data_IF_661706736167
#
_entry.id   IF_661706736167
#
_cell.length_a   1.000
_cell.length_b   1.000
_cell.length_c   1.000
_cell.angle_alpha   90.00
_cell.angle_beta   90.00
_cell.angle_gamma   90.00
#
_symmetry.space_group_name_H-M   'P 1'
#
loop_
_entity.id
_entity.type
_entity.pdbx_description
1 polymer ?
#
# COMPACT_ATOMS: atom_id res chain seq x y z
N UNK A 1 9.16 -21.75 6.87
CA UNK A 1 9.21 -20.69 7.03
C UNK A 1 10.18 -19.60 6.11
N UNK A 2 10.08 -19.38 4.92
CA UNK A 2 10.51 -18.44 4.31
C UNK A 2 10.91 -17.34 5.13
N UNK A 3 12.54 -17.16 5.65
CA UNK A 3 12.82 -15.91 6.33
C UNK A 3 13.19 -14.79 5.35
N UNK A 4 11.96 -14.57 5.02
CA UNK A 4 11.99 -12.74 4.18
C UNK A 4 11.87 -12.12 5.06
N UNK A 5 12.99 -11.15 5.38
CA UNK A 5 12.87 -9.55 6.61
C UNK A 5 11.81 -8.87 5.48
N UNK A 6 10.60 -9.09 6.60
CA UNK A 6 9.70 -7.47 6.25
C UNK A 6 10.55 -6.21 6.01
N UNK A 7 9.92 -5.36 5.21
CA UNK A 7 10.71 -4.44 5.06
C UNK A 7 9.56 -3.36 5.37
N UNK A 8 10.02 -2.60 6.41
CA UNK A 8 9.52 -1.54 7.17
C UNK A 8 9.57 0.34 6.72
N UNK A 9 8.47 0.48 6.31
CA UNK A 9 8.75 1.80 5.33
C UNK A 9 8.53 3.26 6.58
N UNK A 10 9.32 3.84 6.98
CA UNK A 10 8.98 4.41 8.50
C UNK A 10 9.40 6.12 7.66
N UNK A 11 10.31 6.03 6.70
CA UNK A 11 11.23 7.38 6.26
C UNK A 11 11.21 7.20 4.26
N UNK A 12 10.96 8.40 3.77
CA UNK A 12 11.03 8.39 2.18
C UNK A 12 12.45 7.50 1.84
N UNK A 13 13.88 7.60 2.56
CA UNK A 13 15.04 7.46 2.56
C UNK A 13 15.07 5.92 2.21
N UNK A 14 13.89 4.88 2.88
CA UNK A 14 14.00 3.79 3.02
C UNK A 14 14.13 3.27 1.86
N UNK A 15 13.85 4.07 0.25
CA UNK A 15 13.82 3.60 -0.70
C UNK A 15 14.83 4.01 -1.30
N UNK A 16 15.23 3.24 -2.47
CA UNK A 16 16.49 4.21 -3.09
C UNK A 16 15.75 4.97 -4.63
N UNK A 17 16.30 5.67 -5.12
CA UNK A 17 15.12 6.69 -6.58
C UNK A 17 14.60 5.63 -7.22
N UNK A 18 15.47 4.27 -7.05
CA UNK A 18 15.02 3.42 -8.76
C UNK A 18 14.05 2.68 -8.00
N UNK A 19 13.77 2.45 -7.14
CA UNK A 19 12.65 1.42 -6.30
C UNK A 19 11.08 2.85 -5.71
N UNK A 20 11.60 3.88 -5.82
CA UNK A 20 10.51 4.76 -6.02
C UNK A 20 10.14 5.35 -7.33
N UNK A 21 10.58 4.85 -7.98
CA UNK A 21 10.61 5.16 -9.78
C UNK A 21 9.47 3.77 -9.66
N UNK A 22 9.84 2.65 -9.29
CA UNK A 22 9.06 1.37 -9.50
C UNK A 22 7.75 1.75 -8.87
N UNK A 23 7.86 2.15 -7.56
CA UNK A 23 6.79 2.61 -7.02
C UNK A 23 5.46 3.70 -7.70
N UNK A 24 6.11 4.45 -7.99
CA UNK A 24 5.13 5.42 -8.81
C UNK A 24 4.79 4.91 -10.47
N UNK A 25 5.60 3.67 -11.15
CA UNK A 25 5.16 3.30 -12.24
C UNK A 25 3.87 1.99 -11.92
N UNK A 26 3.92 1.52 -10.40
CA UNK A 26 2.87 0.54 -10.14
C UNK A 26 1.98 1.43 -9.52
N UNK A 27 2.26 2.50 -9.25
CA UNK A 27 0.68 3.56 -8.93
C UNK A 27 0.20 4.08 -10.23
N UNK A 28 0.75 4.11 -11.43
CA UNK A 28 0.02 4.91 -12.30
C UNK A 28 -0.28 3.70 -13.16
N UNK A 29 -0.12 2.32 -12.89
CA UNK A 29 -0.60 1.33 -13.70
C UNK A 29 -1.98 1.08 -12.98
N UNK A 30 -1.91 1.16 -11.83
CA UNK A 30 -3.33 0.94 -10.92
C UNK A 30 -4.14 1.77 -11.15
N UNK A 31 -3.83 3.07 -11.39
CA UNK A 31 -4.83 4.05 -11.83
C UNK A 31 -5.46 4.15 -13.06
N UNK A 32 -4.13 3.47 -14.44
CA UNK A 32 -4.80 3.30 -15.59
C UNK A 32 -6.10 2.14 -15.78
N UNK A 33 -5.72 0.79 -14.71
CA UNK A 33 -6.42 -0.24 -14.75
C UNK A 33 -6.63 -1.08 -13.62
N UNK A 34 -8.04 -0.27 -12.74
CA UNK A 34 -7.63 -0.35 -11.25
C UNK A 34 -8.41 -1.78 -10.91
N UNK A 35 -9.34 -2.29 -12.32
CA UNK A 35 -10.22 -3.40 -12.09
C UNK A 35 -8.80 -4.58 -12.40
N UNK A 36 -7.64 -4.27 -12.88
CA UNK A 36 -6.96 -5.58 -13.19
C UNK A 36 -6.31 -5.65 -11.47
N UNK A 37 -6.54 -4.77 -10.56
CA UNK A 37 -5.47 -5.00 -9.20
C UNK A 37 -6.71 -4.88 -8.21
N UNK A 38 -7.89 -5.54 -8.36
CA UNK A 38 -9.29 -5.85 -7.38
C UNK A 38 -9.24 -6.51 -6.58
N UNK A 39 -8.15 -8.07 -6.63
CA UNK A 39 -8.32 -8.72 -6.05
C UNK A 39 -6.80 -8.86 -5.26
N UNK A 40 -5.72 -7.95 -5.17
CA UNK A 40 -4.18 -8.42 -5.38
C UNK A 40 -3.65 -8.19 -3.80
N UNK A 41 -4.89 -7.45 -2.93
CA UNK A 41 -4.84 -8.08 -1.71
C UNK A 41 -5.93 -8.96 -1.00
N UNK A 42 -6.68 -9.73 -1.77
CA UNK A 42 -7.62 -10.94 -1.17
C UNK A 42 -7.22 -11.79 -0.13
N UNK A 43 -7.94 -11.53 0.87
CA UNK A 43 -7.76 -12.24 2.14
C UNK A 43 -6.55 -11.48 2.94
N UNK A 44 -5.68 -10.38 2.87
CA UNK A 44 -4.83 -9.76 3.24
C UNK A 44 -5.78 -8.77 4.62
N UNK A 45 -5.51 -8.73 5.29
CA UNK A 45 -6.13 -8.06 7.04
C UNK A 45 -4.91 -6.89 6.92
N UNK A 46 -5.39 -5.91 7.15
CA UNK A 46 -4.69 -4.23 7.52
C UNK A 46 -5.42 -3.70 8.90
N UNK A 47 -4.25 -3.58 10.24
CA UNK A 47 -4.31 -2.90 10.73
C UNK A 47 -3.98 -1.34 10.71
N UNK A 48 -4.96 -0.44 11.39
CA UNK A 48 -4.77 0.78 11.21
C UNK A 48 -4.79 1.02 12.53
N UNK A 49 -3.64 1.79 12.88
CA UNK A 49 -3.19 2.73 14.10
C UNK A 49 -3.04 4.00 14.11
N UNK A 50 -4.10 4.73 14.46
CA UNK A 50 -4.03 6.14 14.47
C UNK A 50 -4.53 6.33 15.99
N UNK A 51 -3.47 7.12 16.51
CA UNK A 51 -3.52 7.41 17.67
C UNK A 51 -3.80 8.80 17.90
N UNK A 52 -3.22 10.03 16.80
CA UNK A 52 -3.97 11.32 16.93
C UNK A 52 -4.70 11.59 15.31
N UNK A 53 -5.62 12.64 15.64
CA UNK A 53 -6.72 13.01 14.65
C UNK A 53 -6.33 13.09 13.49
N UNK A 54 -6.42 12.23 12.05
CA UNK A 54 -5.80 12.73 10.83
C UNK A 54 -7.10 11.58 9.58
N UNK A 55 -7.81 12.22 9.68
CA UNK A 55 -9.01 11.65 8.73
C UNK A 55 -8.81 11.51 6.95
N UNK A 56 -8.00 12.21 6.78
CA UNK A 56 -7.36 11.92 5.12
C UNK A 56 -6.39 10.68 5.45
N UNK A 57 -5.56 11.01 5.85
CA UNK A 57 -4.20 9.67 6.16
C UNK A 57 -5.26 8.42 6.28
N UNK A 58 -5.82 8.33 7.45
CA UNK A 58 -6.63 6.75 7.40
C UNK A 58 -7.80 6.72 6.76
N UNK A 59 -8.46 7.35 5.95
CA UNK A 59 -9.30 6.76 5.37
C UNK A 59 -8.84 6.41 3.68
N UNK A 60 -7.59 7.49 3.18
CA UNK A 60 -6.85 7.16 2.04
C UNK A 60 -6.09 5.26 2.28
N UNK A 61 -5.46 4.80 3.19
CA UNK A 61 -5.59 3.61 3.48
C UNK A 61 -6.39 2.72 3.57
N UNK A 62 -7.37 2.84 4.25
CA UNK A 62 -8.50 2.13 4.26
C UNK A 62 -9.10 1.65 3.10
N UNK A 63 -9.30 2.71 1.96
CA UNK A 63 -9.85 2.72 0.73
C UNK A 63 -9.23 2.22 -0.16
N UNK A 64 -8.06 2.28 0.63
CA UNK A 64 -6.99 1.58 -0.87
C UNK A 64 -6.56 0.05 -0.66
N UNK A 65 -7.16 -0.16 0.77
CA UNK A 65 -7.18 -1.91 1.02
C UNK A 65 -8.37 -2.16 0.30
N UNK A 66 -9.33 -1.61 0.58
CA UNK A 66 -10.64 -2.00 -0.06
C UNK A 66 -10.78 -2.26 -1.33
N UNK A 67 -9.90 -1.26 -2.18
CA UNK A 67 -10.20 -1.66 -3.07
C UNK A 67 -9.22 -2.42 -3.97
N UNK A 68 -8.34 -3.19 -3.51
CA UNK A 68 -7.44 -3.86 -3.81
C UNK A 68 -7.94 -5.61 -3.74
N UNK A 69 -9.22 -5.42 -2.48
CA UNK A 69 -10.02 -6.75 -2.33
C UNK A 69 -9.38 -7.26 -0.90
N UNK A 70 -8.62 -6.03 -0.41
CA UNK A 70 -8.27 -6.86 1.53
C UNK A 70 -9.55 -6.05 2.51
N UNK A 71 -9.18 -6.12 3.78
CA UNK A 71 -9.63 -5.68 4.91
C UNK A 71 -9.53 -4.94 5.42
#
# INVERSE_FOLDING_TARGET
MNNESIKHLIQPDDFSTNELDELFRLADSIIANPLSYADVCKGRLLASLFYEPSTRTRFSFEAAMLRLGGQ
#
